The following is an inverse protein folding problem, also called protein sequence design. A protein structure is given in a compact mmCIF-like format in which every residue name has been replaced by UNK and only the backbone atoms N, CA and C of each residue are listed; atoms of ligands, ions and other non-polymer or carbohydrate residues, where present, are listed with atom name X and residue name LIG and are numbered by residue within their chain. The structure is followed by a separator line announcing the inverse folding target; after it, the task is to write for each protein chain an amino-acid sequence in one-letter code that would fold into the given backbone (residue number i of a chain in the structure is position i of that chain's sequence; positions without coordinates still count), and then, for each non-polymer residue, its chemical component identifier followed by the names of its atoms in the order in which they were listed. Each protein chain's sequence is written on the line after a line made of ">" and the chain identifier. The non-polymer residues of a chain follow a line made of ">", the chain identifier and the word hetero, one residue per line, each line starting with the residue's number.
data_IF_485456271745
#
_entry.id   IF_485456271745
#
_cell.length_a   1.000
_cell.length_b   1.000
_cell.length_c   1.000
_cell.angle_alpha   90.00
_cell.angle_beta   90.00
_cell.angle_gamma   90.00
#
_symmetry.space_group_name_H-M   'P 1'
#
loop_
_entity.id
_entity.type
_entity.pdbx_description
1 polymer ?
#
# COMPACT_ATOMS: atom_id res chain seq x y z
N UNK A 1 -10.29 -15.38 7.63
CA UNK A 1 -8.84 -15.61 7.85
C UNK A 1 -7.91 -16.14 7.09
N UNK A 2 -8.01 -17.12 6.28
CA UNK A 2 -6.87 -17.00 5.14
C UNK A 2 -6.34 -16.47 4.14
N UNK A 3 -7.19 -15.02 3.77
CA UNK A 3 -6.91 -14.22 3.09
C UNK A 3 -6.33 -13.02 4.07
N UNK A 4 -7.02 -12.46 5.08
CA UNK A 4 -5.94 -11.61 6.21
C UNK A 4 -4.60 -12.64 6.55
N UNK A 5 -4.37 -13.39 6.54
CA UNK A 5 -2.97 -14.06 6.76
C UNK A 5 -2.00 -13.68 5.21
N UNK A 6 -2.72 -14.10 4.20
CA UNK A 6 -1.70 -14.25 3.42
C UNK A 6 -1.34 -12.19 2.66
N UNK A 7 -2.04 -11.04 3.34
CA UNK A 7 -1.66 -9.88 3.18
C UNK A 7 -1.13 -9.74 4.09
N UNK A 8 -0.97 -9.99 5.71
CA UNK A 8 -0.11 -10.01 6.63
C UNK A 8 1.40 -10.36 5.85
N UNK A 9 1.28 -11.73 5.22
CA UNK A 9 3.02 -12.30 4.63
C UNK A 9 3.39 -11.68 3.87
N UNK A 10 2.15 -10.75 2.65
CA UNK A 10 2.42 -10.07 1.50
C UNK A 10 3.07 -8.80 1.93
N UNK A 11 2.37 -7.85 3.14
CA UNK A 11 3.19 -6.71 3.39
C UNK A 11 4.58 -7.41 4.28
N UNK A 12 4.94 -8.34 4.92
CA UNK A 12 6.05 -8.79 5.51
C UNK A 12 7.11 -8.93 4.73
N UNK A 13 6.61 -9.43 3.74
CA UNK A 13 7.70 -9.90 2.60
C UNK A 13 8.02 -8.26 1.52
N UNK A 14 7.27 -7.29 1.51
CA UNK A 14 7.91 -6.26 1.50
C UNK A 14 8.86 -5.36 1.64
N UNK A 15 8.44 -5.43 2.95
CA UNK A 15 9.02 -4.84 4.47
C UNK A 15 10.61 -5.40 4.19
N UNK A 16 10.71 -6.62 4.36
CA UNK A 16 12.00 -7.33 5.11
C UNK A 16 12.87 -7.93 3.93
N UNK A 17 12.12 -7.83 2.99
CA UNK A 17 12.80 -8.01 2.01
C UNK A 17 12.88 -7.38 0.26
N UNK A 18 11.75 -6.83 0.17
CA UNK A 18 11.81 -6.64 -1.29
C UNK A 18 12.13 -4.81 -1.04
N UNK A 19 12.24 -4.35 -0.46
CA UNK A 19 12.05 -3.26 -0.08
C UNK A 19 13.47 -3.10 0.61
N UNK A 20 14.32 -3.30 1.19
CA UNK A 20 15.54 -3.75 1.50
C UNK A 20 16.37 -3.88 0.40
N UNK A 21 15.98 -4.70 -0.42
CA UNK A 21 16.71 -5.43 -1.80
C UNK A 21 16.86 -4.22 -2.45
N UNK A 22 15.60 -3.67 -2.92
CA UNK A 22 15.54 -2.27 -4.02
C UNK A 22 16.80 -1.26 -3.38
N UNK A 23 15.97 -1.15 -2.15
CA UNK A 23 17.35 0.13 -1.82
C UNK A 23 18.52 -0.27 -1.30
N UNK A 24 19.49 -1.12 -1.41
CA UNK A 24 20.82 -1.68 -1.70
C UNK A 24 20.62 -2.38 -2.69
N UNK A 25 20.31 -2.63 -4.20
CA UNK A 25 20.96 -2.92 -5.61
C UNK A 25 20.06 -1.74 -6.14
N UNK A 26 19.77 -0.97 -6.17
CA UNK A 26 19.19 0.17 -7.01
C UNK A 26 20.08 1.67 -6.71
N UNK A 27 20.46 2.05 -7.72
CA UNK A 27 20.86 3.76 -7.85
C UNK A 27 19.85 4.94 -7.07
N UNK A 28 20.71 5.29 -6.18
CA UNK A 28 20.03 6.52 -6.10
C UNK A 28 18.38 6.98 -6.90
N UNK A 29 19.15 7.20 -7.69
CA UNK A 29 18.37 8.08 -8.66
C UNK A 29 17.25 7.24 -9.08
N UNK A 30 17.18 5.92 -9.37
CA UNK A 30 15.79 5.30 -9.55
C UNK A 30 15.09 4.83 -8.68
N UNK A 31 15.61 4.85 -7.86
CA UNK A 31 14.29 4.94 -6.32
C UNK A 31 14.09 6.31 -6.41
N UNK A 32 14.83 7.10 -7.02
CA UNK A 32 13.99 8.95 -6.50
C UNK A 32 12.58 8.36 -7.64
N UNK A 33 13.28 8.32 -8.60
CA UNK A 33 12.31 8.08 -9.71
C UNK A 33 11.16 6.71 -9.73
N UNK A 34 10.95 5.97 -8.89
CA UNK A 34 10.36 5.18 -9.10
C UNK A 34 9.10 5.42 -7.79
N UNK A 35 9.76 6.36 -6.76
CA UNK A 35 9.47 6.81 -5.69
C UNK A 35 7.60 8.16 -6.36
N UNK A 36 8.78 8.88 -6.97
CA UNK A 36 7.99 9.85 -7.66
C UNK A 36 6.83 9.38 -8.55
N UNK A 37 6.90 8.48 -9.34
CA UNK A 37 6.24 7.50 -10.31
C UNK A 37 4.52 6.97 -9.37
N UNK A 38 5.29 6.44 -8.24
CA UNK A 38 3.91 5.88 -7.09
C UNK A 38 3.70 6.93 -6.76
N UNK A 39 4.28 8.11 -6.00
CA UNK A 39 3.52 9.28 -5.26
C UNK A 39 2.36 9.99 -6.39
N UNK A 40 3.02 10.25 -8.01
CA UNK A 40 2.35 10.82 -8.87
C UNK A 40 0.91 9.93 -9.38
N UNK A 41 0.94 8.12 -8.99
CA UNK A 41 -0.27 7.91 -9.19
C UNK A 41 -1.24 7.82 -8.16
N UNK A 42 -0.72 7.70 -6.89
CA UNK A 42 -1.18 7.59 -5.43
C UNK A 42 -1.97 8.85 -5.89
N UNK A 43 -1.31 10.01 -6.00
CA UNK A 43 -2.14 11.64 -5.72
C UNK A 43 -3.22 11.80 -6.85
N UNK A 44 -3.55 10.93 -7.80
CA UNK A 44 -4.73 11.19 -8.92
C UNK A 44 -5.57 11.86 -8.20
N UNK A 45 -6.81 12.76 -8.60
CA UNK A 45 -7.99 12.72 -7.50
C UNK A 45 -8.63 11.46 -7.84
N UNK A 46 -8.58 11.08 -9.02
CA UNK A 46 -9.15 9.45 -9.24
C UNK A 46 -9.21 8.47 -7.97
N UNK A 47 -7.56 8.41 -7.80
CA UNK A 47 -7.22 7.24 -6.47
C UNK A 47 -7.57 7.78 -5.46
N UNK A 48 -7.30 9.21 -4.90
CA UNK A 48 -7.64 9.57 -4.21
C UNK A 48 -9.29 9.27 -3.58
N UNK A 49 -9.91 9.71 -4.54
CA UNK A 49 -11.12 9.61 -4.02
C UNK A 49 -11.90 7.96 -3.86
N UNK A 50 -10.63 6.81 -4.90
CA UNK A 50 -10.87 5.60 -4.75
C UNK A 50 -10.65 5.17 -3.42
N UNK A 51 -9.74 5.99 -2.69
CA UNK A 51 -9.18 5.23 -1.54
C UNK A 51 -9.91 5.45 -0.43
N UNK A 52 -10.48 6.94 -0.35
CA UNK A 52 -11.33 7.41 0.35
C UNK A 52 -13.01 6.55 0.22
N UNK A 53 -12.93 5.88 -0.94
CA UNK A 53 -14.35 5.52 -0.61
C UNK A 53 -14.39 4.13 0.21
N UNK A 54 -13.21 3.00 -0.42
CA UNK A 54 -12.60 2.15 0.26
C UNK A 54 -12.52 2.35 1.74
N UNK A 55 -11.95 3.10 2.25
CA UNK A 55 -11.58 3.85 3.75
C UNK A 55 -12.99 3.72 4.40
N UNK A 56 -13.71 4.45 3.78
CA UNK A 56 -15.25 4.62 4.49
C UNK A 56 -16.06 3.52 4.68
N UNK A 57 -16.10 2.56 3.25
CA UNK A 57 -16.63 1.23 3.68
C UNK A 57 -16.20 0.59 4.36
N UNK A 58 -14.72 0.20 5.26
CA UNK A 58 -14.30 -0.51 5.73
C UNK A 58 -14.60 0.13 7.14
N UNK A 59 -14.43 0.95 7.36
CA UNK A 59 -15.09 1.96 8.61
C UNK A 59 -16.35 1.21 9.13
N UNK A 60 -17.22 2.05 7.55
CA UNK A 60 -19.02 1.55 8.36
C UNK A 60 -18.98 0.08 8.49
N UNK A 61 -18.25 -0.87 8.04
CA UNK A 61 -18.02 -2.80 8.48
C UNK A 61 -17.76 -2.72 9.50
N UNK A 62 -16.88 -1.96 10.43
CA UNK A 62 -16.24 -2.78 11.45
C UNK A 62 -17.39 -1.82 12.48
N UNK A 63 -17.85 -0.53 12.22
CA UNK A 63 -18.78 -0.18 13.31
C UNK A 63 -20.22 -1.05 13.41
N UNK A 64 -20.42 -1.79 11.92
CA UNK A 64 -21.58 -2.47 12.12
C UNK A 64 -20.95 -3.96 12.77
N UNK A 65 -19.83 -4.16 12.91
CA UNK A 65 -19.07 -5.42 13.28
C UNK A 65 -19.02 -5.41 14.65
N UNK A 66 -19.13 -4.17 15.37
CA UNK A 66 -18.96 -3.66 16.42
C UNK A 66 -20.62 -3.41 17.72
N UNK A 67 -21.48 -3.52 16.48
CA UNK A 67 -22.55 -4.04 17.72
C UNK A 67 -23.15 -5.10 17.68
#
# INVERSE_FOLDING_TARGET
>A
MAYVYLLHRHIDKEDNTLFPYAKRSLPQKELDKLNNEVKEYEETEKNIETRKNMLRELEDLQKNLAQ
#
